data_IF_173349058209
#
_entry.id   IF_173349058209
#
_cell.length_a   1.000
_cell.length_b   1.000
_cell.length_c   1.000
_cell.angle_alpha   90.00
_cell.angle_beta   90.00
_cell.angle_gamma   90.00
#
_symmetry.space_group_name_H-M   'P 1'
#
loop_
_entity.id
_entity.type
_entity.pdbx_description
1 polymer ?
#
# COMPACT_ATOMS: atom_id res chain seq x y z
N UNK A 1 22.29 -0.88 14.43
CA UNK A 1 21.18 -1.66 13.46
C UNK A 1 19.82 -1.30 13.44
N UNK A 2 19.60 -0.48 12.82
CA UNK A 2 18.31 0.10 12.94
C UNK A 2 17.77 -0.98 11.91
N UNK A 3 16.95 -1.36 12.65
CA UNK A 3 15.88 -2.70 11.53
C UNK A 3 14.69 -1.74 10.52
N UNK A 4 15.28 -2.00 9.52
CA UNK A 4 14.51 -1.59 8.44
C UNK A 4 13.13 -1.52 8.78
N UNK A 5 12.34 -0.14 8.81
CA UNK A 5 10.98 0.03 8.96
C UNK A 5 9.88 -0.75 7.95
N UNK A 6 10.39 -1.07 7.10
CA UNK A 6 10.07 -2.03 5.87
C UNK A 6 9.62 -3.61 6.64
N UNK A 7 11.17 -4.12 6.76
CA UNK A 7 11.23 -5.08 7.54
C UNK A 7 10.17 -5.37 8.67
N UNK A 8 9.86 -4.40 9.39
CA UNK A 8 8.84 -4.75 10.48
C UNK A 8 8.04 -4.61 9.77
N UNK A 9 6.88 -4.40 9.23
CA UNK A 9 5.82 -4.26 8.24
C UNK A 9 5.98 -5.73 7.72
N UNK A 10 6.90 -6.14 7.17
CA UNK A 10 6.78 -7.59 6.64
C UNK A 10 6.64 -8.46 8.07
N UNK A 11 7.07 -8.29 9.29
CA UNK A 11 6.50 -9.11 10.14
C UNK A 11 5.10 -9.13 10.92
N UNK A 12 4.64 -7.78 10.60
CA UNK A 12 2.95 -7.00 10.67
C UNK A 12 2.27 -8.26 9.70
N UNK A 13 2.96 -8.39 8.41
CA UNK A 13 2.18 -9.72 7.55
C UNK A 13 1.37 -10.81 8.50
N UNK A 14 2.57 -11.48 9.26
CA UNK A 14 2.31 -13.15 9.99
C UNK A 14 1.09 -12.48 11.09
N UNK A 15 -0.13 -11.58 11.42
CA UNK A 15 -0.87 -11.18 11.60
C UNK A 15 -2.14 -11.15 10.84
N UNK A 16 -1.82 -11.29 9.64
CA UNK A 16 -3.18 -11.03 8.72
C UNK A 16 -3.60 -12.36 8.19
N UNK A 17 -4.87 -12.17 7.88
CA UNK A 17 -5.36 -13.87 6.88
C UNK A 17 -4.43 -14.35 5.91
N UNK A 18 -4.27 -15.48 5.55
CA UNK A 18 -3.40 -15.79 4.64
C UNK A 18 -3.27 -14.82 3.26
N UNK A 19 -5.27 -15.07 2.67
CA UNK A 19 -5.72 -14.17 1.49
C UNK A 19 -4.89 -12.57 1.36
N UNK A 20 -5.05 -12.28 2.88
CA UNK A 20 -4.74 -10.68 3.11
C UNK A 20 -3.12 -10.76 2.98
N UNK A 21 -2.63 -11.48 3.70
CA UNK A 21 -0.76 -11.54 3.73
C UNK A 21 -0.08 -11.90 2.40
N UNK A 22 -0.92 -12.69 1.49
CA UNK A 22 -0.48 -13.27 0.18
C UNK A 22 -0.74 -11.57 -1.16
N UNK A 23 -1.89 -10.81 -0.41
CA UNK A 23 -1.88 -9.99 -0.90
C UNK A 23 -0.67 -8.70 -0.82
N UNK A 24 -1.24 -8.85 0.38
CA UNK A 24 -0.30 -7.56 0.92
C UNK A 24 1.25 -7.36 0.56
N UNK A 25 1.82 -8.93 0.42
CA UNK A 25 3.06 -9.13 0.05
C UNK A 25 3.57 -8.65 -1.21
N UNK A 26 3.04 -8.87 -2.93
CA UNK A 26 2.98 -8.01 -3.61
C UNK A 26 2.64 -7.22 -4.19
N UNK A 27 1.98 -6.23 -2.90
CA UNK A 27 1.83 -4.79 -2.88
C UNK A 27 3.17 -4.14 -2.44
N UNK A 28 4.02 -4.66 -1.10
CA UNK A 28 5.05 -4.68 -0.87
C UNK A 28 6.34 -4.63 -1.21
N UNK A 29 6.17 -5.78 -2.36
CA UNK A 29 7.61 -5.83 -3.46
C UNK A 29 7.45 -4.69 -4.13
N UNK A 30 6.66 -4.43 -4.70
CA UNK A 30 6.20 -3.25 -5.95
C UNK A 30 6.75 -1.76 -5.49
N UNK A 31 5.94 -1.93 -4.22
CA UNK A 31 6.36 -0.68 -3.09
C UNK A 31 8.19 -0.45 -2.73
N UNK A 32 8.83 -1.66 -2.53
CA UNK A 32 9.91 -1.69 -2.45
C UNK A 32 10.98 -1.50 -3.99
N UNK A 33 10.37 -1.68 -4.99
CA UNK A 33 10.48 -1.87 -6.54
C UNK A 33 10.54 -0.45 -6.26
N UNK A 34 9.89 0.33 -5.97
CA UNK A 34 9.94 2.16 -6.18
C UNK A 34 10.67 2.97 -5.75
N UNK A 35 11.12 2.42 -4.64
CA UNK A 35 12.02 2.91 -3.93
C UNK A 35 12.15 4.38 -3.17
N UNK A 36 10.65 4.52 -2.60
CA UNK A 36 10.15 5.58 -1.95
C UNK A 36 11.02 6.10 -1.03
N UNK A 37 10.99 7.43 -0.58
CA UNK A 37 11.79 7.72 0.62
C UNK A 37 11.43 6.39 1.77
N UNK A 38 12.14 6.33 2.65
CA UNK A 38 11.53 5.09 3.98
C UNK A 38 10.46 5.66 4.50
N UNK A 39 10.25 7.05 4.89
CA UNK A 39 9.27 8.08 5.51
C UNK A 39 8.12 7.80 5.05
N UNK A 40 7.63 7.65 3.85
CA UNK A 40 6.86 8.06 2.99
C UNK A 40 6.80 6.34 2.14
N UNK A 41 7.71 5.42 2.44
CA UNK A 41 7.14 3.78 2.03
C UNK A 41 6.61 3.29 3.36
N UNK A 42 6.70 3.63 4.36
CA UNK A 42 6.14 2.92 5.69
C UNK A 42 4.85 3.45 5.94
N UNK A 43 4.49 5.14 5.23
CA UNK A 43 2.90 4.92 4.99
C UNK A 43 2.16 4.69 4.00
N UNK A 44 2.73 4.68 2.97
CA UNK A 44 2.39 3.92 1.68
C UNK A 44 1.96 2.52 2.02
N UNK A 45 2.92 1.75 2.75
CA UNK A 45 2.37 0.03 3.10
C UNK A 45 1.59 0.09 4.21
N UNK A 46 1.37 1.16 4.84
CA UNK A 46 -0.36 1.11 5.42
C UNK A 46 -1.30 0.79 5.09
N UNK A 47 -1.56 1.72 3.82
CA UNK A 47 -2.63 1.57 3.17
C UNK A 47 -2.93 0.65 2.43
N UNK A 48 -1.73 -0.08 1.86
CA UNK A 48 -1.86 -1.37 1.32
C UNK A 48 -1.84 -2.33 2.06
N UNK A 49 -2.02 -2.23 3.51
CA UNK A 49 -1.98 -3.41 4.81
C UNK A 49 -3.65 -2.98 4.65
N UNK A 50 -4.16 -2.03 4.82
CA UNK A 50 -5.69 -1.88 4.91
C UNK A 50 -6.27 -2.22 3.80
N UNK A 51 -5.79 -2.16 2.35
CA UNK A 51 -6.76 -2.99 1.33
C UNK A 51 -6.53 -4.29 1.03
N UNK A 52 -5.22 -4.88 1.73
CA UNK A 52 -5.42 -6.20 2.05
C UNK A 52 -6.58 -6.90 3.16
N UNK A 53 -6.16 -6.12 4.02
CA UNK A 53 -7.66 -6.40 5.14
C UNK A 53 -8.85 -6.01 4.99
N UNK A 54 -9.54 -5.30 3.71
CA UNK A 54 -10.82 -5.18 4.08
C UNK A 54 -11.47 -6.08 3.67
N UNK A 55 -12.71 -5.49 4.47
CA UNK A 55 -13.55 -6.67 4.94
C UNK A 55 -14.97 -6.67 4.16
N UNK A 56 -15.02 -5.52 3.13
CA UNK A 56 -16.05 -5.35 2.14
C UNK A 56 -15.74 -3.76 1.72
N UNK A 57 -16.43 -4.29 0.23
CA UNK A 57 -16.07 -3.09 -0.57
C UNK A 57 -15.98 -1.79 -0.14
N UNK A 58 -16.50 -0.96 0.60
CA UNK A 58 -16.92 0.55 1.18
C UNK A 58 -14.92 0.36 2.10
N UNK A 59 -14.94 -0.19 2.97
CA UNK A 59 -13.32 -0.57 3.84
C UNK A 59 -12.49 -0.39 2.59
N UNK A 60 -12.58 -1.16 1.54
CA UNK A 60 -11.53 -1.10 0.68
C UNK A 60 -11.44 0.12 -0.06
N UNK A 61 -12.65 1.15 -0.47
CA UNK A 61 -12.85 2.33 -1.42
C UNK A 61 -11.71 3.13 -0.34
N UNK A 62 -12.57 3.45 0.63
CA UNK A 62 -12.01 4.40 1.66
C UNK A 62 -10.25 4.09 2.11
N UNK A 63 -9.88 2.66 1.89
CA UNK A 63 -8.62 2.56 1.96
C UNK A 63 -7.84 3.25 0.53
N UNK A 64 -8.44 2.50 -0.68
CA UNK A 64 -8.38 3.50 -1.86
C UNK A 64 -7.85 4.85 -1.74
N UNK A 65 -8.79 5.35 -1.65
CA UNK A 65 -9.14 7.16 -1.34
C UNK A 65 -7.80 7.30 -0.95
N UNK A 66 -7.47 7.13 0.35
CA UNK A 66 -6.12 7.39 1.61
C UNK A 66 -4.79 7.45 0.70
N UNK A 67 -4.97 6.77 0.21
CA UNK A 67 -4.19 6.42 -0.86
C UNK A 67 -3.24 6.55 -1.78
N UNK A 68 -4.16 6.80 -2.69
CA UNK A 68 -4.31 8.10 -3.75
C UNK A 68 -4.31 9.41 -3.60
N UNK A 69 -5.32 9.79 -2.36
CA UNK A 69 -4.77 11.40 -1.69
C UNK A 69 -3.57 11.06 -1.00
N UNK A 70 -2.70 10.33 0.06
CA UNK A 70 -1.36 10.49 0.34
C UNK A 70 -0.34 10.59 -0.97
N UNK A 71 -0.86 10.47 -2.26
CA UNK A 71 0.71 10.57 -3.27
C UNK A 71 0.34 11.78 -4.05
N UNK A 72 -0.93 12.11 -4.06
CA UNK A 72 -1.35 13.47 -4.68
C UNK A 72 -0.60 14.47 -3.09
N UNK A 73 -0.70 13.91 -2.24
CA UNK A 73 -0.10 15.10 -1.61
C UNK A 73 1.06 15.62 -1.03
N UNK A 74 1.85 14.21 -1.43
CA UNK A 74 3.02 14.19 -1.73
C UNK A 74 3.59 15.08 -3.19
N UNK A 75 3.04 14.73 -4.30
CA UNK A 75 3.08 15.55 -5.25
C UNK A 75 2.86 17.27 -5.58
N UNK A 76 1.77 17.56 -4.36
CA UNK A 76 1.63 18.59 -4.40
C UNK A 76 2.27 19.42 -3.39
N UNK A 77 2.91 18.61 -2.34
CA UNK A 77 4.22 19.06 -1.53
C UNK A 77 5.74 19.24 -1.98
N UNK A 78 5.66 19.25 -3.62
CA UNK A 78 6.75 18.61 -4.04
C UNK A 78 7.84 17.61 -3.73
N UNK A 79 7.72 16.78 -2.29
CA UNK A 79 8.20 15.49 -2.01
C UNK A 79 9.19 14.62 -2.74
N UNK A 80 8.05 14.37 -3.90
CA UNK A 80 8.18 13.08 -5.14
C UNK A 80 7.77 13.47 -6.34
N UNK A 81 8.13 13.42 -7.43
CA UNK A 81 8.36 13.97 -8.95
C UNK A 81 6.54 13.51 -9.53
N UNK A 82 6.48 13.82 -10.28
CA UNK A 82 4.95 13.30 -11.15
C UNK A 82 4.92 11.60 -11.46
N UNK A 83 6.06 11.40 -12.06
CA UNK A 83 6.45 9.69 -12.18
C UNK A 83 6.54 9.23 -11.01
N UNK A 84 6.73 9.34 -10.17
CA UNK A 84 7.01 8.79 -8.97
C UNK A 84 5.23 8.99 -8.15
N UNK A 85 5.15 9.56 -8.55
CA UNK A 85 3.08 9.86 -7.35
C UNK A 85 2.46 8.55 -8.85
N UNK A 86 2.84 9.05 -10.09
CA UNK A 86 1.79 8.07 -10.82
C UNK A 86 2.34 6.31 -10.91
N UNK A 87 3.61 6.35 -10.97
CA UNK A 87 4.12 4.64 -10.22
C UNK A 87 3.18 4.31 -8.79
N UNK A 88 3.30 5.14 -7.93
CA UNK A 88 2.63 4.50 -6.51
C UNK A 88 0.83 5.10 -6.22
N UNK A 89 0.76 5.65 -7.16
CA UNK A 89 -0.72 5.59 -7.64
C UNK A 89 -1.13 4.29 -8.25
N UNK A 90 -0.33 3.64 -8.97
CA UNK A 90 -0.60 2.38 -9.46
C UNK A 90 -0.54 1.10 -9.16
N UNK A 91 0.47 1.28 -7.92
CA UNK A 91 0.40 0.17 -7.00
C UNK A 91 -0.72 0.16 -6.33
N UNK A 92 -1.31 1.24 -5.75
CA UNK A 92 -2.64 1.36 -4.46
C UNK A 92 -4.29 0.96 -5.87
N UNK A 93 -3.93 1.02 -7.37
CA UNK A 93 -5.26 0.70 -8.16
C UNK A 93 -4.88 -0.87 -8.34
N UNK A 94 -3.92 -1.50 -8.48
CA UNK A 94 -3.31 -2.88 -8.77
C UNK A 94 -3.83 -3.89 -7.32
N UNK A 95 -3.19 -2.49 -6.01
CA UNK A 95 -3.97 -3.41 -4.66
C UNK A 95 -5.10 -3.58 -4.39
N UNK A 96 -5.91 -2.74 -4.88
CA UNK A 96 -7.67 -2.40 -4.78
C UNK A 96 -8.00 -3.37 -5.75
N UNK A 97 -7.25 -3.26 -7.02
CA UNK A 97 -8.08 -4.67 -7.95
C UNK A 97 -8.24 -5.93 -7.58
N UNK A 98 -6.63 -6.42 -7.06
CA UNK A 98 -6.54 -7.84 -6.39
C UNK A 98 -7.04 -7.71 -5.08
N UNK A 99 -7.60 -7.02 -4.27
CA UNK A 99 -8.52 -7.24 -3.30
C UNK A 99 -9.78 -7.53 -3.25
N UNK A 100 -10.37 -6.54 -4.25
CA UNK A 100 -11.80 -6.25 -4.37
C UNK A 100 -11.62 -8.07 -5.65
N UNK A 101 -11.39 -8.21 -5.44
CA UNK A 101 -11.51 -9.93 -6.83
C UNK A 101 -11.27 -10.82 -5.65
N UNK A 102 -11.10 -10.81 -4.25
CA UNK A 102 -11.18 -11.38 -2.86
C UNK A 102 -12.29 -11.54 -2.32
N UNK A 103 -13.20 -10.21 -2.47
CA UNK A 103 -14.46 -9.76 -1.40
C UNK A 103 -15.17 -10.44 -1.64
N UNK A 104 -16.20 -10.95 -0.20
CA UNK A 104 -17.54 -11.77 -0.54
C UNK A 104 -18.26 -10.92 -1.62
N UNK A 105 -18.86 -11.60 -2.16
CA UNK A 105 -20.24 -11.28 -3.24
C UNK A 105 -21.25 -10.84 -2.05
#
# INVERSE_FOLDING_TARGET
MTTDRLSLLQFEQLSLKPAAASQFALSLKALEQLALPERYAYRAAHYLGDMAEAENSQQLAVAKEQGIGFAQGLLTAAAIEDALAQSLNTIFEDAFARALAQLPQ
#
